data_IF_952200998315
#
_entry.id   IF_952200998315
#
_cell.length_a   1.000
_cell.length_b   1.000
_cell.length_c   1.000
_cell.angle_alpha   90.00
_cell.angle_beta   90.00
_cell.angle_gamma   90.00
#
_symmetry.space_group_name_H-M   'P 1'
#
loop_
_entity.id
_entity.type
_entity.pdbx_description
1 polymer ?
#
# COMPACT_ATOMS: atom_id res chain seq x y z
N UNK A 1 -7.35 -23.61 2.79
CA UNK A 1 -8.62 -22.74 1.88
C UNK A 1 -7.85 -21.38 2.56
N UNK A 2 -7.55 -20.80 1.79
CA UNK A 2 -7.15 -19.43 2.36
C UNK A 2 -8.49 -18.20 2.93
N UNK A 3 -7.57 -18.06 4.08
CA UNK A 3 -8.66 -17.40 5.22
C UNK A 3 -8.70 -15.65 4.60
N UNK A 4 -8.41 -15.78 3.60
CA UNK A 4 -8.71 -14.33 3.47
C UNK A 4 -9.95 -14.07 2.16
N UNK A 5 -10.36 -13.06 1.67
CA UNK A 5 -11.50 -12.45 0.45
C UNK A 5 -10.92 -11.59 -0.19
N UNK A 6 -10.62 -11.13 -1.15
CA UNK A 6 -10.02 -10.32 -1.67
C UNK A 6 -11.40 -9.10 -2.64
N UNK A 7 -11.21 -8.05 -2.70
CA UNK A 7 -12.28 -7.05 -3.34
C UNK A 7 -11.37 -6.45 -4.16
N UNK A 8 -11.39 -6.04 -5.71
CA UNK A 8 -10.64 -5.41 -6.61
C UNK A 8 -11.33 -4.21 -7.20
N UNK A 9 -10.75 -3.12 -7.13
CA UNK A 9 -11.60 -2.23 -7.73
C UNK A 9 -10.76 -1.12 -8.31
N UNK A 10 -11.31 -1.55 -9.60
CA UNK A 10 -10.32 -0.87 -10.48
C UNK A 10 -10.65 0.24 -11.56
N UNK A 11 -9.59 0.86 -11.77
CA UNK A 11 -9.94 2.57 -12.04
C UNK A 11 -11.02 3.45 -11.54
N UNK A 12 -10.80 3.42 -10.12
CA UNK A 12 -11.84 4.17 -8.93
C UNK A 12 -11.55 5.44 -9.24
N UNK A 13 -10.06 6.19 -9.53
CA UNK A 13 -10.16 7.05 -10.69
C UNK A 13 -9.80 6.55 -11.69
N UNK A 14 -10.21 7.01 -13.05
CA UNK A 14 -10.08 6.36 -14.25
C UNK A 14 -8.28 6.56 -15.08
N UNK A 15 -7.96 5.36 -14.92
CA UNK A 15 -6.72 5.15 -15.15
C UNK A 15 -5.68 5.94 -14.59
N UNK A 16 -5.95 6.11 -12.96
CA UNK A 16 -4.79 6.19 -12.46
C UNK A 16 -4.83 5.89 -10.86
N UNK A 17 -5.97 5.52 -10.57
CA UNK A 17 -6.07 4.22 -9.19
C UNK A 17 -6.71 3.43 -8.68
N UNK A 18 -5.96 1.83 -9.11
CA UNK A 18 -6.91 1.11 -8.51
C UNK A 18 -6.69 0.70 -7.05
N UNK A 19 -7.96 -0.11 -6.07
CA UNK A 19 -7.85 -0.22 -4.88
C UNK A 19 -8.40 -1.68 -4.56
N UNK A 20 -7.23 -2.54 -3.69
CA UNK A 20 -8.01 -3.41 -3.22
C UNK A 20 -7.94 -3.88 -1.46
N UNK A 21 -8.63 -4.74 -1.37
CA UNK A 21 -8.58 -5.26 0.35
C UNK A 21 -9.23 -6.84 0.25
N UNK A 22 -8.47 -7.29 1.40
CA UNK A 22 -8.14 -8.68 1.85
C UNK A 22 -9.38 -8.27 3.06
N UNK A 23 -10.11 -9.05 3.00
CA UNK A 23 -10.80 -9.41 4.56
C UNK A 23 -10.59 -11.04 5.11
N UNK A 24 -9.96 -11.13 6.68
CA UNK A 24 -10.78 -12.30 7.33
C UNK A 24 -12.04 -13.08 6.78
N UNK A 25 -12.28 -14.25 6.39
CA UNK A 25 -13.57 -14.44 5.64
C UNK A 25 -14.28 -14.46 7.33
N UNK A 26 -13.77 -15.02 8.55
CA UNK A 26 -14.40 -15.63 9.64
C UNK A 26 -15.13 -14.47 10.34
N UNK A 27 -14.02 -13.30 10.64
CA UNK A 27 -14.33 -12.64 11.20
C UNK A 27 -14.78 -11.31 10.35
N UNK A 28 -14.31 -11.08 9.07
CA UNK A 28 -14.79 -9.93 8.38
C UNK A 28 -14.15 -8.92 8.84
N UNK A 29 -12.81 -8.82 9.57
CA UNK A 29 -11.86 -7.65 9.77
C UNK A 29 -11.01 -7.45 8.40
N UNK A 30 -10.60 -6.38 7.96
CA UNK A 30 -9.44 -5.99 6.99
C UNK A 30 -8.33 -5.97 7.47
N UNK A 31 -7.70 -6.91 6.84
CA UNK A 31 -6.40 -7.69 7.08
C UNK A 31 -5.18 -6.73 6.25
N UNK A 32 -5.40 -6.21 4.82
CA UNK A 32 -4.22 -5.43 3.89
C UNK A 32 -5.26 -4.73 2.90
N UNK A 33 -4.76 -3.86 3.05
CA UNK A 33 -5.86 -2.94 1.90
C UNK A 33 -4.15 -2.71 0.99
N UNK A 34 -5.03 -2.64 -0.34
CA UNK A 34 -3.70 -1.86 -1.45
C UNK A 34 -4.17 -0.97 -2.34
N UNK A 35 -3.15 -0.34 -3.06
CA UNK A 35 -3.20 1.06 -3.52
C UNK A 35 -2.62 0.85 -5.04
N UNK A 36 -2.89 0.81 -6.61
CA UNK A 36 -2.11 0.77 -7.29
C UNK A 36 -2.27 2.40 -8.29
N UNK A 37 -1.35 3.27 -8.40
CA UNK A 37 -1.21 4.33 -9.06
C UNK A 37 -0.40 4.34 -10.34
N UNK A 38 -1.22 5.46 -10.85
CA UNK A 38 -0.17 5.77 -12.48
C UNK A 38 0.60 6.56 -11.86
N UNK A 39 1.80 7.29 -12.86
CA UNK A 39 2.86 7.99 -12.69
C UNK A 39 2.24 9.15 -13.12
N UNK A 40 0.67 9.81 -13.46
CA UNK A 40 0.21 10.94 -13.41
C UNK A 40 -0.52 11.27 -12.09
N UNK A 41 0.01 10.56 -11.22
CA UNK A 41 -0.54 11.02 -9.74
C UNK A 41 0.65 11.44 -9.11
N UNK A 42 0.31 12.67 -8.40
CA UNK A 42 1.47 13.38 -7.77
C UNK A 42 2.01 12.35 -6.87
N UNK A 43 3.60 12.57 -6.68
CA UNK A 43 4.08 11.86 -5.24
C UNK A 43 3.24 12.28 -4.00
N UNK A 44 2.63 13.59 -3.85
CA UNK A 44 2.19 14.13 -2.61
C UNK A 44 1.04 13.45 -1.87
N UNK A 45 -0.07 13.09 -3.14
CA UNK A 45 -1.21 12.35 -2.96
C UNK A 45 -0.80 10.63 -2.55
N UNK A 46 0.06 10.43 -3.27
CA UNK A 46 0.79 8.79 -2.61
C UNK A 46 0.69 8.68 -1.56
N UNK A 47 2.39 9.54 -0.92
CA UNK A 47 2.52 9.91 0.62
C UNK A 47 1.44 10.49 1.27
N UNK A 48 0.40 11.33 1.27
CA UNK A 48 -0.72 11.37 2.08
C UNK A 48 -1.54 10.43 2.14
N UNK A 49 -1.81 9.20 0.76
CA UNK A 49 -2.94 8.12 0.56
C UNK A 49 -1.88 7.11 2.26
N UNK A 50 -0.43 6.82 2.13
CA UNK A 50 0.37 6.06 2.44
C UNK A 50 0.09 6.50 4.17
N UNK A 51 0.31 7.78 4.48
CA UNK A 51 -0.16 8.11 6.03
C UNK A 51 -0.98 7.66 6.49
N UNK A 52 -2.36 8.05 5.64
CA UNK A 52 -3.43 7.96 6.06
C UNK A 52 -3.92 6.40 6.03
N UNK A 53 -3.00 4.93 5.07
CA UNK A 53 -2.69 4.13 5.31
C UNK A 53 -2.42 3.34 6.87
N UNK A 54 -1.34 4.68 7.18
CA UNK A 54 -0.70 4.15 7.98
C UNK A 54 -1.32 4.63 9.71
N UNK A 55 -2.43 5.13 9.63
CA UNK A 55 -3.10 6.12 10.70
C UNK A 55 -2.32 7.64 10.58
N UNK A 56 -2.33 8.12 10.66
CA UNK A 56 -1.11 9.21 9.93
C UNK A 56 -0.10 9.45 11.41
N UNK A 57 0.80 7.82 10.91
CA UNK A 57 1.82 7.96 11.66
C UNK A 57 2.95 7.08 10.48
N UNK A 58 2.91 8.06 9.69
CA UNK A 58 4.26 7.84 8.37
C UNK A 58 5.68 7.94 8.78
N UNK A 59 6.36 7.23 8.77
CA UNK A 59 7.62 7.78 9.36
C UNK A 59 9.06 8.61 8.40
N UNK A 60 10.12 9.21 8.55
CA UNK A 60 10.40 9.54 7.47
C UNK A 60 10.99 8.88 6.40
N UNK A 61 11.79 7.65 7.20
CA UNK A 61 12.18 6.27 6.19
C UNK A 61 11.14 5.95 5.10
N UNK A 62 10.00 5.93 5.67
CA UNK A 62 8.86 5.80 4.81
C UNK A 62 8.65 6.35 3.60
N UNK A 63 8.39 7.85 4.18
CA UNK A 63 8.21 8.85 3.08
C UNK A 63 10.00 9.06 2.19
N UNK A 64 10.46 8.48 2.30
CA UNK A 64 11.94 8.32 1.02
C UNK A 64 11.91 7.40 0.65
N UNK A 65 11.65 6.01 1.08
CA UNK A 65 11.62 4.84 0.65
C UNK A 65 9.94 4.94 -0.39
N UNK A 66 9.39 5.58 -0.18
CA UNK A 66 8.39 5.79 -1.69
C UNK A 66 8.79 7.09 -2.54
N UNK A 67 9.38 8.01 -2.35
CA UNK A 67 10.21 8.59 -3.19
C UNK A 67 11.08 8.11 -3.75
N UNK A 68 12.18 7.64 -3.58
CA UNK A 68 13.02 6.70 -4.11
C UNK A 68 12.18 5.42 -5.26
N UNK A 69 11.12 4.87 -4.40
CA UNK A 69 10.30 3.82 -5.54
C UNK A 69 9.98 4.77 -6.81
N UNK A 70 9.30 6.17 -6.13
CA UNK A 70 8.85 7.33 -7.13
C UNK A 70 9.91 7.53 -8.04
N UNK A 71 10.94 7.83 -8.02
CA UNK A 71 12.16 8.44 -8.43
C UNK A 71 13.00 7.31 -9.41
N UNK A 72 12.26 6.51 -8.94
CA UNK A 72 12.93 5.00 -10.25
C UNK A 72 15.14 4.83 -8.95
N UNK A 73 15.11 5.58 -7.94
CA UNK A 73 16.24 4.91 -7.37
C UNK A 73 16.24 3.60 -6.50
N UNK A 74 14.68 3.31 -6.40
CA UNK A 74 14.53 1.57 -6.22
C UNK A 74 13.52 1.30 -6.59
N UNK A 75 13.46 -0.30 -7.07
CA UNK A 75 12.40 -0.94 -7.07
C UNK A 75 10.99 -1.44 -6.37
N UNK A 76 11.72 -1.20 -5.25
CA UNK A 76 10.91 -1.37 -4.14
C UNK A 76 11.79 -1.37 -2.94
N UNK A 77 10.73 -1.04 -2.00
CA UNK A 77 10.59 -0.85 -0.34
C UNK A 77 9.76 -1.71 0.90
N UNK A 78 10.58 -2.06 1.48
CA UNK A 78 9.53 -2.61 2.60
C UNK A 78 9.59 -2.16 3.53
N UNK A 79 8.84 -2.13 4.78
CA UNK A 79 8.50 -1.54 5.87
C UNK A 79 7.72 -2.14 7.00
N UNK A 80 7.91 -1.57 8.34
CA UNK A 80 6.81 -2.20 9.68
C UNK A 80 6.75 -0.55 10.26
N UNK A 81 5.73 -0.55 10.40
CA UNK A 81 5.18 0.48 11.48
C UNK A 81 4.78 0.44 12.40
N UNK A 82 5.21 1.05 13.55
CA UNK A 82 4.89 1.02 15.11
C UNK A 82 4.96 -0.08 15.95
N UNK A 83 4.79 0.43 17.01
CA UNK A 83 5.19 -0.27 18.44
C UNK A 83 4.20 -1.20 19.03
N UNK A 84 3.08 -1.02 18.54
CA UNK A 84 1.98 -2.25 19.07
C UNK A 84 0.69 -2.96 18.21
N UNK A 85 0.75 -2.16 17.01
CA UNK A 85 0.20 -3.51 15.69
C UNK A 85 0.89 -2.76 14.64
N UNK A 86 2.03 -4.22 14.24
CA UNK A 86 3.53 -4.25 13.57
C UNK A 86 2.29 -3.50 12.07
N UNK A 87 2.32 -2.76 11.55
CA UNK A 87 1.72 -2.86 10.20
C UNK A 87 2.92 -3.09 9.19
N UNK A 88 2.72 -3.80 7.86
CA UNK A 88 4.14 -4.35 7.53
C UNK A 88 3.68 -3.77 5.99
N UNK A 89 4.67 -3.44 4.79
CA UNK A 89 3.99 -2.81 3.94
C UNK A 89 5.24 -2.86 3.06
N UNK A 90 4.89 -2.50 1.43
CA UNK A 90 5.57 -2.67 0.45
C UNK A 90 5.00 -1.78 -0.74
N UNK A 91 6.19 -1.17 -0.78
CA UNK A 91 6.20 0.36 -1.88
C UNK A 91 6.54 -0.24 -3.18
N UNK A 92 5.98 -0.49 -4.16
CA UNK A 92 7.06 -1.23 -5.32
C UNK A 92 6.94 -0.82 -6.63
N UNK A 93 7.20 -0.59 -7.53
CA UNK A 93 6.78 -0.03 -8.86
C UNK A 93 6.82 -1.64 -9.86
N UNK A 94 5.81 -1.20 -10.46
CA UNK A 94 5.22 -2.78 -11.08
C UNK A 94 5.93 -2.57 -12.59
N UNK A 95 5.74 -3.77 -13.02
CA UNK A 95 6.12 -4.01 -14.70
C UNK A 95 5.22 -2.90 -15.56
N UNK A 96 4.31 -2.24 -15.05
CA UNK A 96 3.54 -1.49 -16.26
C UNK A 96 3.77 0.38 -15.42
N UNK A 97 5.16 -0.23 -14.76
CA UNK A 97 5.46 1.65 -14.33
C UNK A 97 4.36 2.09 -13.20
N UNK A 98 3.80 1.53 -12.53
CA UNK A 98 2.86 1.48 -11.74
C UNK A 98 3.11 1.92 -10.14
N UNK A 99 2.84 2.50 -9.58
CA UNK A 99 3.42 2.62 -8.18
C UNK A 99 2.11 1.97 -7.43
N UNK A 100 2.39 0.34 -7.16
CA UNK A 100 1.77 -0.12 -6.07
C UNK A 100 2.29 -0.34 -4.69
N UNK A 101 1.15 0.22 -3.60
CA UNK A 101 1.53 0.17 -2.29
C UNK A 101 0.95 -0.57 -1.76
N UNK A 102 1.19 -1.97 -0.96
CA UNK A 102 0.37 -2.70 0.06
C UNK A 102 0.86 -2.41 1.64
N UNK A 103 -0.34 -2.29 2.48
CA UNK A 103 -0.17 -2.44 3.91
C UNK A 103 -1.14 -3.13 4.37
N UNK A 104 -0.43 -4.25 5.31
CA UNK A 104 -1.09 -5.04 5.84
C UNK A 104 -0.71 -5.45 7.28
N UNK A 105 -1.40 -6.02 8.15
CA UNK A 105 -1.08 -6.61 9.88
C UNK A 105 -0.08 -7.67 9.75
N UNK A 106 0.86 -7.32 10.26
CA UNK A 106 2.13 -8.77 10.33
C UNK A 106 1.96 -10.01 10.81
N UNK A 107 0.33 -10.22 11.00
CA UNK A 107 0.28 -11.82 11.16
C UNK A 107 -0.56 -12.24 10.37
N UNK A 108 -0.61 -11.55 9.65
CA UNK A 108 -1.60 -12.14 8.05
C UNK A 108 -0.74 -13.53 7.88
N UNK A 109 -1.22 -14.22 7.85
CA UNK A 109 -0.74 -15.96 7.08
C UNK A 109 -1.58 -16.28 5.82
#
# INVERSE_FOLDING_TARGET
MWKTRAFLYKNVVPNQVDLGYLFDRSSGRLRQTEVTFSQSVDLEIMSQTLDKLLSNNISTDIKQGLKDVYQRESKTYKFSSGNNNRLQGVIERDGSDRIYIGVWEADLK
#
